data_IF_997159303044
#
_entry.id   IF_997159303044
#
_cell.length_a   1.000
_cell.length_b   1.000
_cell.length_c   1.000
_cell.angle_alpha   90.00
_cell.angle_beta   90.00
_cell.angle_gamma   90.00
#
_symmetry.space_group_name_H-M   'P 1'
#
loop_
_entity.id
_entity.type
_entity.pdbx_description
1 polymer ?
#
# COMPACT_ATOMS: atom_id res chain seq x y z
N UNK A 1 -8.47 27.55 19.85
CA UNK A 1 -8.78 27.42 18.64
C UNK A 1 -7.72 25.70 18.23
N UNK A 2 -9.07 25.50 17.71
CA UNK A 2 -8.03 23.78 17.38
C UNK A 2 -7.77 24.10 15.74
N UNK A 3 -6.48 23.32 15.60
CA UNK A 3 -5.71 23.92 14.51
C UNK A 3 -6.62 23.19 13.18
N UNK A 4 -6.74 23.57 11.68
CA UNK A 4 -7.47 23.44 11.45
C UNK A 4 -6.77 22.22 10.56
N UNK A 5 -5.99 21.02 11.01
CA UNK A 5 -5.58 19.57 10.92
C UNK A 5 -6.69 18.86 10.14
N UNK A 6 -6.80 18.95 8.75
CA UNK A 6 -7.61 17.99 7.83
C UNK A 6 -7.59 16.57 8.38
N UNK A 7 -8.33 16.34 9.70
CA UNK A 7 -8.59 14.56 10.15
C UNK A 7 -9.49 14.53 9.92
N UNK A 8 -9.64 14.43 8.55
CA UNK A 8 -10.11 13.09 7.60
C UNK A 8 -10.19 12.15 8.69
N UNK A 9 -11.53 11.27 9.06
CA UNK A 9 -11.46 9.77 9.90
C UNK A 9 -10.69 9.00 9.16
N UNK A 10 -9.43 8.30 9.42
CA UNK A 10 -8.90 7.35 8.67
C UNK A 10 -9.67 6.30 8.81
N UNK A 11 -10.80 5.87 7.67
CA UNK A 11 -10.92 4.61 7.46
C UNK A 11 -10.27 3.38 7.73
N UNK A 12 -10.69 2.56 7.65
CA UNK A 12 -9.88 1.11 7.65
C UNK A 12 -10.06 0.63 6.08
N UNK A 13 -9.03 -0.11 5.25
CA UNK A 13 -8.98 -0.35 4.44
C UNK A 13 -9.99 -1.11 3.94
N UNK A 14 -10.42 -1.41 3.04
CA UNK A 14 -11.38 -2.17 2.44
C UNK A 14 -11.67 -2.97 1.10
N UNK A 15 -11.73 -3.91 0.37
CA UNK A 15 -11.96 -4.52 -0.57
C UNK A 15 -11.87 -3.78 -2.45
N UNK A 16 -11.32 -4.29 -2.50
CA UNK A 16 -11.31 -3.11 -4.18
C UNK A 16 -10.76 -1.83 -3.92
N UNK A 17 -10.21 -1.87 -2.94
CA UNK A 17 -9.38 -0.51 -2.80
C UNK A 17 -7.79 -0.10 -3.70
N UNK A 18 -8.06 0.93 -4.04
CA UNK A 18 -6.54 1.42 -4.97
C UNK A 18 -5.71 1.76 -3.90
N UNK A 19 -4.76 1.53 -3.68
CA UNK A 19 -3.38 2.51 -2.70
C UNK A 19 -2.32 2.84 -3.42
N UNK A 20 -1.46 3.48 -3.01
CA UNK A 20 -0.13 3.84 -3.29
C UNK A 20 0.82 3.27 -2.26
N UNK A 21 2.02 2.32 -2.46
CA UNK A 21 2.41 1.51 -1.21
C UNK A 21 3.95 1.95 -1.82
N UNK A 22 4.47 2.73 -0.78
CA UNK A 22 6.18 3.06 -1.04
C UNK A 22 7.09 1.84 -0.68
N UNK A 23 7.76 1.45 -1.47
CA UNK A 23 8.43 -0.14 -0.90
C UNK A 23 9.89 0.15 -1.21
N UNK A 24 10.49 0.29 -0.24
CA UNK A 24 11.73 1.39 -0.40
C UNK A 24 11.91 2.18 -0.57
N UNK A 25 12.81 2.33 -2.09
CA UNK A 25 12.45 3.68 -3.06
C UNK A 25 11.63 3.68 -3.96
N UNK A 26 10.67 2.58 -4.05
CA UNK A 26 9.83 2.09 -5.10
C UNK A 26 8.38 2.45 -4.73
N UNK A 27 7.73 3.39 -5.31
CA UNK A 27 5.84 3.60 -5.79
C UNK A 27 5.32 2.57 -6.27
N UNK A 28 4.53 1.95 -5.89
CA UNK A 28 4.06 1.34 -6.84
C UNK A 28 2.83 1.06 -6.05
N UNK A 29 1.39 1.29 -7.67
CA UNK A 29 -0.04 0.94 -7.11
C UNK A 29 -0.05 -0.11 -6.75
N UNK A 30 -1.68 -0.62 -6.39
CA UNK A 30 -1.83 -1.73 -6.00
C UNK A 30 -3.01 -1.87 -5.19
N UNK A 31 -4.11 -2.70 -5.52
CA UNK A 31 -5.42 -2.92 -5.23
C UNK A 31 -5.53 -4.17 -4.10
N UNK A 32 -6.08 -3.34 -2.85
CA UNK A 32 -6.58 -4.40 -1.65
C UNK A 32 -7.59 -5.34 -2.23
N UNK A 33 -7.49 -6.82 -1.72
CA UNK A 33 -7.55 -7.84 -2.18
C UNK A 33 -8.86 -8.69 -1.03
N UNK A 34 -7.88 -8.56 0.08
CA UNK A 34 -8.64 -8.83 1.43
C UNK A 34 -8.28 -8.40 1.96
N UNK A 35 -8.96 -7.70 3.40
CA UNK A 35 -8.38 -7.33 4.72
C UNK A 35 -8.77 -7.92 5.74
N UNK A 36 -7.87 -8.87 6.71
CA UNK A 36 -8.46 -9.42 7.55
C UNK A 36 -7.34 -9.31 9.15
N UNK A 37 -8.55 -8.27 10.00
CA UNK A 37 -7.42 -7.83 11.45
C UNK A 37 -6.80 -7.07 11.15
N UNK A 38 -4.95 -6.99 11.51
CA UNK A 38 -4.32 -6.34 10.87
C UNK A 38 -4.21 -6.48 9.66
N UNK A 39 -4.11 -7.12 8.93
CA UNK A 39 -3.68 -7.70 7.76
C UNK A 39 -4.24 -7.30 6.37
N UNK A 40 -3.31 -7.13 5.24
CA UNK A 40 -4.08 -6.65 4.16
C UNK A 40 -3.29 -7.53 3.26
N UNK A 41 -4.17 -8.15 2.20
CA UNK A 41 -3.66 -8.69 1.01
C UNK A 41 -3.53 -8.10 0.08
N UNK A 42 -2.66 -7.35 -0.86
CA UNK A 42 -2.63 -6.25 -2.09
C UNK A 42 -2.06 -6.67 -3.03
N UNK A 43 -2.82 -6.80 -3.81
CA UNK A 43 -2.04 -7.21 -5.76
C UNK A 43 -1.19 -5.84 -5.85
N UNK A 44 -0.42 -6.25 -6.83
CA UNK A 44 0.50 -4.56 -7.04
C UNK A 44 0.34 -4.77 -8.39
N UNK A 45 0.10 -3.68 -8.64
CA UNK A 45 0.28 -3.45 -10.53
C UNK A 45 1.61 -3.99 -11.14
N UNK A 46 2.72 -3.62 -10.67
CA UNK A 46 4.19 -3.89 -10.92
C UNK A 46 4.70 -4.79 -9.80
N UNK A 47 5.38 -5.62 -10.55
CA UNK A 47 6.17 -6.47 -9.75
C UNK A 47 7.27 -5.81 -8.96
N UNK A 48 7.53 -5.77 -7.84
CA UNK A 48 8.53 -4.92 -6.65
C UNK A 48 9.56 -5.89 -6.52
N UNK A 49 10.85 -5.60 -6.19
CA UNK A 49 11.90 -6.21 -5.39
C UNK A 49 12.09 -5.92 -4.15
N UNK A 50 11.76 -7.16 -3.16
CA UNK A 50 11.52 -6.76 -1.39
C UNK A 50 11.64 -7.78 -0.95
N UNK A 51 11.67 -7.86 0.48
CA UNK A 51 11.73 -8.78 1.48
C UNK A 51 11.24 -8.70 2.53
N UNK A 52 10.77 -10.45 2.61
CA UNK A 52 9.73 -10.34 3.94
C UNK A 52 10.85 -9.49 4.98
N UNK A 53 9.55 -9.11 5.99
CA UNK A 53 9.92 -7.89 7.04
C UNK A 53 10.15 -6.12 6.37
N UNK A 54 10.55 -6.15 5.28
CA UNK A 54 10.21 -4.92 5.03
C UNK A 54 9.61 -3.50 4.96
N UNK A 55 9.76 -2.78 5.75
CA UNK A 55 8.50 -1.89 6.09
C UNK A 55 8.33 -0.97 4.94
N UNK A 56 6.57 -0.91 5.01
CA UNK A 56 5.96 -0.14 3.83
C UNK A 56 5.11 0.73 3.87
N UNK A 57 5.11 2.02 3.28
CA UNK A 57 4.25 3.23 3.83
C UNK A 57 3.11 3.27 2.99
N UNK A 58 2.05 2.99 3.37
CA UNK A 58 0.71 3.45 2.41
C UNK A 58 -0.06 4.70 2.19
N UNK A 59 -0.09 4.95 1.55
CA UNK A 59 -1.13 5.67 0.74
C UNK A 59 -2.75 5.90 0.13
N UNK A 60 -3.42 6.54 0.37
CA UNK A 60 -5.00 6.39 -0.03
C UNK A 60 -5.06 7.54 -0.75
N UNK A 61 -5.58 7.53 -1.80
CA UNK A 61 -5.61 8.83 -2.66
C UNK A 61 -7.10 9.47 -2.38
N UNK A 62 -7.23 10.72 -2.19
CA UNK A 62 -8.02 12.03 -1.28
C UNK A 62 -8.71 12.89 -2.32
N UNK A 63 -9.26 12.89 -3.22
CA UNK A 63 -9.64 14.00 -4.26
C UNK A 63 -8.46 13.60 -5.27
N UNK A 64 -7.23 14.70 -5.49
CA UNK A 64 -6.47 15.16 -6.38
C UNK A 64 -4.86 14.49 -5.54
N UNK A 65 -5.07 14.15 -4.22
CA UNK A 65 -4.17 13.94 -3.56
C UNK A 65 -3.87 12.35 -3.09
N UNK A 66 -2.12 11.76 -2.88
CA UNK A 66 -1.84 11.05 -2.10
C UNK A 66 -1.81 11.86 -1.03
N UNK A 67 -2.08 10.70 0.01
CA UNK A 67 -1.99 11.09 1.47
C UNK A 67 -1.39 9.65 2.31
N UNK A 68 -0.60 9.69 2.96
CA UNK A 68 0.38 8.97 3.83
C UNK A 68 -1.18 8.75 4.86
N UNK A 69 -1.57 7.08 4.96
CA UNK A 69 -2.59 6.68 5.96
C UNK A 69 -1.69 5.69 7.48
N UNK A 70 -0.72 4.84 6.56
CA UNK A 70 -0.61 4.06 7.79
C UNK A 70 1.07 3.78 7.09
N UNK A 71 1.28 2.74 8.05
CA UNK A 71 2.82 2.00 7.63
C UNK A 71 2.32 0.53 7.96
N UNK A 72 2.96 -0.40 7.41
CA UNK A 72 3.46 -1.79 7.90
C UNK A 72 4.23 -2.18 7.27
N UNK A 73 4.31 -3.55 7.31
CA UNK A 73 5.59 -4.59 7.06
C UNK A 73 5.50 -6.01 5.87
N UNK A 74 6.02 -6.16 5.37
CA UNK A 74 5.45 -7.53 4.29
C UNK A 74 5.69 -8.45 5.06
N UNK A 75 4.82 -9.58 5.05
CA UNK A 75 4.41 -10.72 5.85
C UNK A 75 4.66 -11.87 5.44
N UNK A 76 4.43 -12.08 3.37
CA UNK A 76 4.30 -12.96 2.89
C UNK A 76 4.01 -12.26 1.63
N UNK A 77 4.14 -12.94 -0.23
CA UNK A 77 4.18 -12.56 -0.64
C UNK A 77 4.09 -13.83 -2.05
N UNK A 78 3.42 -13.32 -2.96
CA UNK A 78 3.75 -14.44 -4.28
C UNK A 78 4.94 -14.01 -5.49
N UNK A 79 6.08 -14.54 -5.68
CA UNK A 79 7.46 -14.69 -5.97
C UNK A 79 7.73 -14.31 -7.42
N UNK A 80 7.22 -13.83 -8.50
CA UNK A 80 7.79 -14.26 -9.54
C UNK A 80 8.80 -14.54 -10.34
N UNK A 81 9.62 -14.86 -11.07
CA UNK A 81 10.65 -15.00 -11.42
C UNK A 81 10.42 -13.75 -12.52
N UNK A 82 11.86 -12.75 -12.62
CA UNK A 82 11.97 -11.60 -13.69
C UNK A 82 12.15 -12.48 -14.96
N UNK A 83 11.01 -12.15 -16.06
CA UNK A 83 11.09 -12.84 -17.76
C UNK A 83 11.63 -11.66 -18.12
N UNK A 84 12.68 -12.46 -18.49
CA UNK A 84 13.88 -11.42 -18.96
C UNK A 84 13.31 -11.48 -20.94
N UNK A 85 12.13 -10.67 -20.76
CA UNK A 85 11.36 -10.17 -22.39
C UNK A 85 12.06 -8.98 -22.57
N UNK A 86 13.66 -9.32 -23.24
CA UNK A 86 14.59 -8.57 -24.30
C UNK A 86 13.70 -8.67 -25.28
#
# INVERSE_FOLDING_TARGET
MKPFIMQRDIQKLFKDQELMLNIGSLSSGGKVINVKDDMAKISLYLPVCTSIGEKIAISRKFDKHWRLIGWGKIMDGTIIEPTNQM
#
